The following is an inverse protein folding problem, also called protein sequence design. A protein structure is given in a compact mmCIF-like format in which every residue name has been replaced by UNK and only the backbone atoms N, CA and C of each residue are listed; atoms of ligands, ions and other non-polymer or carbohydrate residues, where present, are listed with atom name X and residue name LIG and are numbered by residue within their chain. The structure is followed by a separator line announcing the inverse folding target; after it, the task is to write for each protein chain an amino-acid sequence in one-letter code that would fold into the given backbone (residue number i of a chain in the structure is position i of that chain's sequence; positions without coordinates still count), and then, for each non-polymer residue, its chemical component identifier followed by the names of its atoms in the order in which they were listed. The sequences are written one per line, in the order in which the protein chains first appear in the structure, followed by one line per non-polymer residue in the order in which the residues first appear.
data_IF_332895231250
#
_entry.id   IF_332895231250
#
_cell.length_a   1.000
_cell.length_b   1.000
_cell.length_c   1.000
_cell.angle_alpha   90.00
_cell.angle_beta   90.00
_cell.angle_gamma   90.00
#
_symmetry.space_group_name_H-M   'P 1'
#
loop_
_entity.id
_entity.type
_entity.pdbx_description
1 polymer ?
#
# COMPACT_ATOMS: atom_id res chain seq x y z
N UNK A 1 -6.42 0.89 11.05
CA UNK A 1 -5.56 0.23 10.20
C UNK A 1 -5.66 1.53 9.07
N UNK A 2 -4.45 1.94 8.68
CA UNK A 2 -4.79 2.95 7.45
C UNK A 2 -3.92 2.48 6.29
N UNK A 3 -5.09 3.08 5.40
CA UNK A 3 -4.50 2.70 3.84
C UNK A 3 -4.26 3.84 2.71
N UNK A 4 -2.94 3.87 1.97
CA UNK A 4 -2.69 5.00 1.75
C UNK A 4 -2.22 4.74 0.21
N UNK A 5 -2.64 5.66 -0.78
CA UNK A 5 -1.80 5.70 -2.19
C UNK A 5 -1.96 7.18 -2.48
N UNK A 6 -1.09 7.73 -3.40
CA UNK A 6 -0.69 8.62 -4.19
C UNK A 6 -1.87 8.82 -4.85
N UNK A 7 -2.36 10.28 -5.33
CA UNK A 7 -2.93 10.65 -6.43
C UNK A 7 -2.43 11.90 -7.04
N UNK A 8 -1.50 12.08 -7.68
CA UNK A 8 -0.71 13.30 -8.25
C UNK A 8 0.15 13.25 -9.45
N UNK A 9 0.33 12.53 -9.98
CA UNK A 9 0.53 12.21 -11.69
C UNK A 9 -0.57 11.96 -12.62
N UNK A 10 -0.52 13.45 -13.53
CA UNK A 10 -1.83 13.64 -14.21
C UNK A 10 -1.28 12.89 -15.81
N UNK A 11 -2.01 12.28 -15.70
CA UNK A 11 -1.76 11.25 -17.40
C UNK A 11 -1.15 10.11 -17.07
N UNK A 12 -0.78 9.57 -15.62
CA UNK A 12 0.15 8.47 -15.61
C UNK A 12 -0.65 7.21 -15.09
N UNK A 13 -0.91 6.07 -15.37
CA UNK A 13 -1.94 5.12 -14.66
C UNK A 13 -1.79 4.10 -13.97
N UNK A 14 -1.16 3.71 -13.55
CA UNK A 14 0.08 3.04 -13.02
C UNK A 14 0.31 3.69 -11.95
N UNK A 15 1.11 4.84 -12.20
CA UNK A 15 1.78 5.71 -10.95
C UNK A 15 1.18 6.60 -10.99
N UNK A 16 0.35 7.23 -9.49
CA UNK A 16 -0.61 6.00 -8.80
C UNK A 16 -1.86 5.65 -8.80
N UNK A 17 -2.97 5.71 -9.99
CA UNK A 17 -4.09 5.71 -10.11
C UNK A 17 -4.55 4.57 -9.94
N UNK A 18 -3.49 3.23 -10.41
CA UNK A 18 -3.64 2.22 -9.97
C UNK A 18 -4.29 1.47 -8.70
N UNK A 19 -3.20 2.13 -7.74
CA UNK A 19 -3.22 2.00 -6.70
C UNK A 19 -4.19 2.78 -5.74
N UNK A 20 -5.03 3.55 -6.18
CA UNK A 20 -6.28 4.55 -5.46
C UNK A 20 -7.20 3.18 -6.37
N UNK A 21 -7.30 2.92 -7.57
CA UNK A 21 -8.48 1.97 -7.50
C UNK A 21 -8.56 0.36 -6.42
N UNK A 22 -6.83 0.32 -6.37
CA UNK A 22 -7.12 -0.39 -5.08
C UNK A 22 -7.72 -0.65 -3.89
N UNK A 23 -6.89 0.98 -3.29
CA UNK A 23 -7.94 1.13 -2.37
C UNK A 23 -9.09 0.73 -1.78
N UNK A 24 -10.07 1.74 -3.64
CA UNK A 24 -11.35 1.79 -3.80
C UNK A 24 -11.91 -0.02 -3.58
N UNK A 25 -11.12 -0.75 -4.08
CA UNK A 25 -11.36 -2.05 -4.24
C UNK A 25 -11.73 -2.65 -2.51
N UNK A 26 -10.54 -2.19 -1.97
CA UNK A 26 -10.49 -2.72 -0.59
C UNK A 26 -11.87 -2.25 0.32
N UNK A 27 -11.80 -0.90 0.02
CA UNK A 27 -13.06 0.15 1.08
C UNK A 27 -14.36 -0.92 0.43
N UNK A 28 -14.51 -1.28 -0.42
CA UNK A 28 -15.98 -1.81 -1.43
C UNK A 28 -15.80 -3.03 -0.27
N UNK A 29 -15.35 -3.57 -0.26
CA UNK A 29 -15.52 -5.05 0.35
C UNK A 29 -15.28 -4.76 2.09
N UNK A 30 -14.48 -4.01 2.69
CA UNK A 30 -14.27 -3.87 4.15
C UNK A 30 -15.49 -3.13 4.49
N UNK A 31 -16.06 -2.04 3.44
CA UNK A 31 -17.98 -1.32 3.82
C UNK A 31 -18.98 -2.69 4.19
N UNK A 32 -18.78 -3.39 3.36
CA UNK A 32 -20.00 -4.60 3.48
C UNK A 32 -20.17 -5.25 4.81
N UNK A 33 -18.15 -5.36 5.71
CA UNK A 33 -18.34 -6.02 6.64
C UNK A 33 -18.87 -5.82 8.18
N UNK A 34 -20.18 -6.41 8.55
CA UNK A 34 -20.85 -5.83 10.27
C UNK A 34 -19.85 -5.75 11.14
N UNK A 35 -19.19 -6.98 11.07
CA UNK A 35 -17.99 -7.00 12.37
C UNK A 35 -16.81 -7.29 11.94
N UNK A 36 -16.40 -5.21 12.56
CA UNK A 36 -14.70 -5.15 12.04
C UNK A 36 -14.40 -4.80 13.22
N UNK A 37 -12.77 -5.45 13.45
CA UNK A 37 -11.95 -5.68 14.67
C UNK A 37 -11.26 -4.38 14.89
N UNK A 38 -11.41 -3.37 13.50
CA UNK A 38 -10.28 -2.45 13.51
C UNK A 38 -11.11 -1.32 12.27
N UNK A 39 -11.40 0.08 12.91
CA UNK A 39 -11.53 1.08 11.93
C UNK A 39 -10.47 0.78 10.87
N UNK A 40 -11.02 1.47 9.60
CA UNK A 40 -9.82 1.70 8.45
C UNK A 40 -10.02 2.74 8.10
N UNK A 41 -8.94 3.53 7.39
CA UNK A 41 -8.93 4.88 7.10
C UNK A 41 -8.13 4.46 5.35
N UNK A 42 -8.74 5.42 4.73
CA UNK A 42 -8.38 5.10 3.09
C UNK A 42 -7.68 6.37 2.79
N UNK A 43 -6.62 6.76 2.42
CA UNK A 43 -6.20 8.19 2.01
C UNK A 43 -5.81 8.03 0.95
N UNK A 44 -6.62 9.04 -0.59
CA UNK A 44 -5.99 8.80 -1.64
C UNK A 44 -5.08 10.50 -1.76
N UNK A 45 -4.38 11.19 -1.39
CA UNK A 45 -3.55 12.29 -1.33
C UNK A 45 -1.97 12.29 -2.69
N UNK A 46 -2.00 13.52 -2.56
CA UNK A 46 -0.93 14.13 -3.57
C UNK A 46 0.14 13.46 -2.50
N UNK A 47 1.45 12.69 -3.42
CA UNK A 47 2.50 11.81 -2.75
C UNK A 47 2.94 12.57 -1.98
N UNK A 48 3.58 12.06 -0.68
CA UNK A 48 4.20 13.06 0.64
C UNK A 48 4.16 14.04 0.56
N UNK A 49 3.56 15.09 0.08
CA UNK A 49 3.20 16.32 0.62
C UNK A 49 2.32 16.02 1.45
N UNK A 50 0.51 15.23 0.48
CA UNK A 50 -0.89 15.04 1.05
C UNK A 50 -0.28 14.53 2.44
N UNK A 51 0.19 13.64 2.52
CA UNK A 51 0.43 12.47 4.06
C UNK A 51 1.16 13.78 5.52
N UNK A 52 2.06 14.53 4.52
CA UNK A 52 2.48 15.09 5.79
C UNK A 52 1.71 16.23 6.61
N UNK A 53 0.82 17.11 5.21
CA UNK A 53 -0.38 18.20 5.82
C UNK A 53 -1.63 17.07 6.16
N UNK A 54 -2.03 15.89 6.27
CA UNK A 54 -2.75 15.07 6.91
C UNK A 54 -2.77 14.61 8.56
N UNK A 55 -1.22 14.08 8.49
CA UNK A 55 -0.54 13.72 9.67
C UNK A 55 -0.52 15.27 10.61
N UNK A 56 -0.17 16.40 9.94
CA UNK A 56 0.00 17.34 10.88
C UNK A 56 -1.65 18.07 11.42
N UNK A 57 -2.52 17.83 10.35
CA UNK A 57 -3.82 18.61 10.51
C UNK A 57 -5.17 17.56 11.51
N UNK A 58 -4.24 16.12 11.58
CA UNK A 58 -5.06 15.13 12.12
C UNK A 58 -4.68 14.51 13.22
N UNK A 59 -3.73 15.03 14.36
CA UNK A 59 -2.92 14.14 14.98
C UNK A 59 -3.26 13.22 15.90
N UNK A 60 -4.89 13.45 16.27
CA UNK A 60 -5.77 13.09 17.02
C UNK A 60 -6.55 11.41 16.35
N UNK A 61 -5.84 11.50 15.13
CA UNK A 61 -6.44 10.70 14.57
C UNK A 61 -4.94 9.54 14.14
N UNK A 62 -3.90 10.24 14.01
CA UNK A 62 -2.68 9.50 13.73
C UNK A 62 -2.32 8.80 14.98
N UNK A 63 -2.43 9.37 16.01
CA UNK A 63 -2.02 8.85 17.40
C UNK A 63 -2.90 7.15 17.37
N UNK A 64 -3.77 6.86 16.66
CA UNK A 64 -4.95 6.00 16.96
C UNK A 64 -4.00 4.88 15.13
N UNK A 65 -3.67 5.29 15.20
CA UNK A 65 -2.87 4.35 13.73
C UNK A 65 -2.24 3.19 14.33
N UNK A 66 -2.53 2.00 14.21
CA UNK A 66 -1.38 0.78 14.57
C UNK A 66 -0.67 0.34 13.83
N UNK A 67 -1.22 0.64 11.97
CA UNK A 67 -0.37 -0.36 11.30
C UNK A 67 -0.86 0.42 9.63
N UNK A 68 -0.15 0.30 8.58
CA UNK A 68 -0.72 1.15 8.08
C UNK A 68 -0.40 0.06 6.33
N UNK A 69 -0.84 0.36 5.00
CA UNK A 69 -0.67 -0.43 4.05
C UNK A 69 -0.46 0.48 2.88
N UNK A 70 0.53 0.87 1.84
CA UNK A 70 0.88 1.76 1.35
C UNK A 70 0.78 1.17 0.00
N UNK A 71 0.00 1.48 -1.40
CA UNK A 71 0.03 0.93 -2.23
C UNK A 71 0.30 1.85 -3.32
N UNK A 72 1.77 1.24 -4.31
CA UNK A 72 2.43 2.07 -5.27
C UNK A 72 2.60 1.11 -6.50
N UNK A 73 2.10 1.56 -7.55
CA UNK A 73 2.10 1.40 -9.02
C UNK A 73 1.63 -0.43 -8.84
N UNK A 74 0.43 -0.67 -8.82
CA UNK A 74 -0.13 -1.79 -8.24
C UNK A 74 -0.43 -2.90 -9.54
N UNK A 75 -0.17 -2.29 -10.90
CA UNK A 75 -0.89 -2.76 -11.78
C UNK A 75 -0.39 -3.34 -12.80
N UNK A 76 1.43 -3.51 -13.07
CA UNK A 76 2.25 -3.81 -14.05
C UNK A 76 2.30 -5.72 -14.05
N UNK A 77 2.60 -6.10 -15.08
CA UNK A 77 2.89 -7.55 -15.05
C UNK A 77 4.15 -7.28 -14.71
N UNK A 78 4.68 -7.81 -13.54
CA UNK A 78 5.73 -7.31 -13.03
C UNK A 78 5.49 -8.62 -11.39
N UNK A 79 6.53 -9.18 -10.89
CA UNK A 79 6.54 -9.69 -9.37
C UNK A 79 5.78 -8.32 -8.59
N UNK A 80 5.35 -9.16 -7.94
CA UNK A 80 4.56 -8.64 -6.55
C UNK A 80 5.79 -8.37 -5.38
N UNK A 81 6.19 -7.15 -5.30
CA UNK A 81 7.22 -6.62 -4.10
C UNK A 81 6.52 -6.52 -2.87
N UNK A 82 6.88 -6.91 -1.40
CA UNK A 82 6.36 -6.89 -0.30
C UNK A 82 7.59 -6.15 0.42
N UNK A 83 7.35 -4.38 0.48
CA UNK A 83 8.44 -3.91 0.96
C UNK A 83 7.93 -3.35 2.62
N UNK A 84 8.95 -4.26 3.55
CA UNK A 84 9.29 -3.80 4.99
C UNK A 84 8.71 -2.48 5.21
N UNK A 85 7.80 -2.36 6.54
CA UNK A 85 8.03 -1.34 7.35
C UNK A 85 9.52 -0.67 8.05
N UNK A 86 9.80 0.36 8.85
CA UNK A 86 11.00 0.38 8.91
C UNK A 86 11.00 -0.02 10.80
N UNK A 87 10.12 -0.52 11.02
CA UNK A 87 9.75 -1.66 11.79
C UNK A 87 9.46 -3.25 10.96
N UNK A 88 10.68 -3.89 10.65
CA UNK A 88 10.56 -5.10 10.30
C UNK A 88 9.79 -6.61 11.43
N UNK A 89 9.86 -6.07 12.14
CA UNK A 89 9.46 -6.95 13.38
C UNK A 89 7.69 -6.75 14.40
N UNK A 90 7.23 -5.80 13.29
CA UNK A 90 5.93 -4.66 13.54
C UNK A 90 4.81 -6.22 13.51
N UNK A 91 3.75 -6.06 13.98
CA UNK A 91 2.80 -6.83 13.61
C UNK A 91 2.00 -7.36 12.43
N UNK A 92 2.59 -5.64 11.49
CA UNK A 92 1.74 -5.83 10.15
C UNK A 92 3.18 -6.59 9.12
N UNK A 93 4.01 -6.79 9.52
CA UNK A 93 5.20 -6.99 8.32
C UNK A 93 4.87 -8.46 8.75
N UNK A 94 5.01 -9.09 10.05
CA UNK A 94 4.89 -10.39 10.62
C UNK A 94 3.76 -11.45 9.93
N UNK A 95 2.96 -10.93 10.24
CA UNK A 95 1.73 -10.99 9.39
C UNK A 95 1.75 -11.41 7.79
N UNK A 96 2.08 -10.05 7.14
CA UNK A 96 2.58 -10.21 5.79
C UNK A 96 3.51 -10.96 5.43
N UNK A 97 4.47 -11.31 5.88
CA UNK A 97 5.70 -12.24 5.33
C UNK A 97 5.11 -13.31 5.72
N UNK A 98 4.58 -14.04 6.96
CA UNK A 98 3.97 -15.46 7.03
C UNK A 98 2.53 -16.00 5.99
N UNK A 99 1.83 -14.75 6.25
CA UNK A 99 0.84 -14.79 5.40
C UNK A 99 1.08 -14.84 3.44
N UNK A 100 1.77 -13.89 3.21
CA UNK A 100 2.64 -14.01 1.51
C UNK A 100 3.53 -15.22 1.65
N UNK A 101 3.81 -15.66 2.04
CA UNK A 101 5.44 -16.48 1.89
C UNK A 101 5.15 -17.45 1.92
N UNK A 102 3.93 -18.25 3.17
CA UNK A 102 3.54 -19.42 3.32
C UNK A 102 1.80 -20.16 2.68
N UNK A 103 1.40 -19.52 1.64
CA UNK A 103 0.48 -19.92 1.04
C UNK A 103 0.51 -20.57 -0.44
N UNK A 104 1.83 -20.35 -0.74
CA UNK A 104 2.70 -20.44 -2.09
C UNK A 104 1.44 -19.62 -3.56
N UNK A 105 0.85 -19.14 -3.24
CA UNK A 105 -0.36 -18.64 -4.50
C UNK A 105 0.45 -17.44 -4.95
N UNK A 106 0.81 -16.91 -4.56
CA UNK A 106 2.32 -15.41 -4.57
C UNK A 106 3.38 -15.86 -4.85
N UNK A 107 3.85 -15.46 -6.00
CA UNK A 107 5.28 -15.16 -6.39
C UNK A 107 6.39 -13.50 -5.57
N UNK A 108 6.30 -13.74 -4.32
CA UNK A 108 6.72 -11.99 -3.55
C UNK A 108 7.98 -12.08 -3.67
N UNK A 109 8.51 -10.94 -3.71
CA UNK A 109 10.12 -10.79 -3.52
C UNK A 109 10.08 -9.48 -2.13
N UNK A 110 10.74 -10.11 -1.33
CA UNK A 110 10.90 -9.51 0.53
C UNK A 110 12.04 -8.34 -0.15
N UNK A 111 11.73 -6.95 0.00
CA UNK A 111 12.87 -5.83 0.30
C UNK A 111 12.42 -4.87 1.80
N UNK A 112 13.51 -4.45 1.84
CA UNK A 112 14.11 -3.45 3.21
C UNK A 112 12.88 -2.28 3.05
N UNK A 113 13.09 -1.59 3.63
CA UNK A 113 12.17 -0.06 4.57
C UNK A 113 12.79 0.84 3.28
N UNK A 114 14.23 0.56 2.87
CA UNK A 114 15.21 1.44 2.35
C UNK A 114 15.26 1.12 0.52
N UNK A 115 14.73 0.05 0.06
CA UNK A 115 15.05 -0.79 -1.24
C UNK A 115 13.66 -0.13 -1.91
N UNK A 116 14.02 -0.23 -3.32
CA UNK A 116 12.99 0.34 -4.19
C UNK A 116 12.01 1.23 -4.36
N UNK A 117 11.14 2.19 -4.83
CA UNK A 117 10.77 3.21 -4.46
C UNK A 117 10.27 3.78 -3.15
N UNK A 118 11.01 4.86 -2.96
CA UNK A 118 10.35 5.42 -1.42
C UNK A 118 8.68 6.02 -1.45
N UNK A 119 7.95 6.00 -1.05
CA UNK A 119 7.16 6.82 -1.03
C UNK A 119 5.97 7.16 0.78
N UNK A 120 4.94 7.32 0.03
CA UNK A 120 4.49 7.97 1.82
C UNK A 120 4.63 6.98 2.86
N UNK A 121 4.87 5.85 2.85
CA UNK A 121 5.19 4.59 3.87
C UNK A 121 6.60 5.28 4.64
N UNK A 122 7.36 6.11 4.18
CA UNK A 122 8.22 7.22 4.80
C UNK A 122 7.97 8.27 5.85
N UNK A 123 6.51 8.71 5.41
CA UNK A 123 6.31 10.15 6.09
C UNK A 123 5.25 9.71 7.40
N UNK A 124 5.09 8.02 6.86
CA UNK A 124 4.41 7.88 8.04
C UNK A 124 5.48 7.01 9.38
N UNK A 125 6.59 6.60 8.73
CA UNK A 125 7.80 6.34 9.62
C UNK A 125 8.50 7.37 10.15
N UNK A 126 8.08 8.81 10.24
CA UNK A 126 8.68 9.29 11.13
C UNK A 126 8.78 9.42 12.30
N UNK A 127 9.81 9.47 13.39
CA UNK A 127 10.10 9.53 14.28
C UNK A 127 8.33 9.96 15.41
N UNK A 128 8.24 10.98 15.18
CA UNK A 128 7.08 12.04 15.67
C UNK A 128 5.55 10.82 15.69
N UNK A 129 5.57 10.02 14.39
CA UNK A 129 4.47 9.28 14.37
C UNK A 129 4.60 8.08 14.67
N UNK A 130 5.62 7.49 14.26
CA UNK A 130 6.42 5.80 14.66
C UNK A 130 4.97 5.13 13.98
N UNK A 131 4.34 4.77 13.13
CA UNK A 131 3.65 4.02 11.93
C UNK A 131 4.11 3.59 11.30
N UNK A 132 3.90 2.10 11.61
CA UNK A 132 4.65 0.71 10.82
C UNK A 132 3.55 0.81 9.50
N UNK A 133 4.09 1.08 8.65
CA UNK A 133 3.63 1.08 6.86
C UNK A 133 4.70 -0.40 6.31
N UNK A 134 3.31 -1.03 6.06
CA UNK A 134 4.50 -1.93 4.70
C UNK A 134 4.26 -1.51 3.61
N UNK A 135 4.63 -1.54 2.17
CA UNK A 135 3.95 -1.07 0.94
C UNK A 135 3.82 -2.72 -0.04
N UNK A 136 3.05 -2.23 -0.71
CA UNK A 136 2.66 -3.34 -2.15
C UNK A 136 2.83 -3.03 -3.48
N UNK A 137 3.30 -3.28 -4.24
CA UNK A 137 3.88 -2.22 -5.50
C UNK A 137 4.29 -3.80 -6.04
N UNK A 138 4.23 -3.82 -7.49
CA UNK A 138 5.15 -4.24 -8.40
C UNK A 138 6.33 -3.66 -9.12
N UNK A 139 7.27 -4.35 -9.06
CA UNK A 139 8.36 -3.79 -9.61
C UNK A 139 9.99 -4.81 -10.05
N UNK A 140 10.49 -4.54 -10.97
CA UNK A 140 10.84 -3.03 -11.37
C UNK A 140 9.37 -2.92 -12.51
N UNK A 141 9.20 -1.33 -12.85
CA UNK A 141 8.85 -0.74 -13.85
C UNK A 141 9.13 0.41 -14.58
N UNK A 142 8.97 -0.44 -15.58
CA UNK A 142 10.31 0.08 -16.84
C UNK A 142 9.78 1.65 -17.10
N UNK A 143 8.27 1.73 -16.96
CA UNK A 143 7.71 2.66 -17.84
C UNK A 143 7.74 3.82 -17.11
N UNK A 144 8.19 3.65 -15.57
CA UNK A 144 8.04 4.56 -15.07
C UNK A 144 8.40 6.02 -15.27
N UNK A 145 7.54 7.50 -14.93
CA UNK A 145 7.61 8.52 -14.95
C UNK A 145 7.74 8.86 -16.24
N UNK A 146 7.52 8.17 -17.22
CA UNK A 146 7.81 8.31 -18.97
C UNK A 146 5.62 8.09 -19.26
N UNK A 147 5.91 8.94 -20.75
CA UNK A 147 4.56 8.68 -21.43
C UNK A 147 4.00 7.10 -21.49
N UNK A 148 4.58 6.46 -21.36
CA UNK A 148 4.47 4.55 -21.61
C UNK A 148 3.31 4.60 -20.28
N UNK A 149 3.37 5.05 -19.47
CA UNK A 149 2.61 4.87 -17.96
C UNK A 149 1.19 5.07 -18.50
N UNK A 150 0.76 3.98 -19.36
CA UNK A 150 -0.92 4.79 -19.44
C UNK A 150 -1.58 3.36 -19.23
N UNK A 151 -2.75 2.97 -19.61
CA UNK A 151 -3.62 1.75 -19.08
C UNK A 151 -3.26 1.10 -19.99
N UNK A 152 -2.75 0.91 -20.93
CA UNK A 152 -2.19 -0.69 -21.63
C UNK A 152 -1.24 -1.25 -20.24
N UNK A 153 -0.76 -0.49 -19.47
CA UNK A 153 0.38 -0.78 -18.65
C UNK A 153 -0.34 -1.68 -17.62
N UNK A 154 -1.42 -1.31 -17.36
CA UNK A 154 -2.32 -2.14 -15.84
C UNK A 154 -3.26 -3.06 -16.00
N UNK A 155 -2.83 -4.21 -15.60
CA UNK A 155 -3.34 -5.76 -15.89
C UNK A 155 -4.42 -6.08 -14.63
N UNK A 156 -5.57 -6.03 -14.76
CA UNK A 156 -6.69 -6.32 -14.23
C UNK A 156 -5.99 -7.91 -13.29
N UNK A 157 -5.32 -8.72 -13.75
CA UNK A 157 -5.12 -9.36 -12.75
C UNK A 157 -4.18 -9.25 -11.78
N UNK A 158 -3.02 -8.17 -11.55
CA UNK A 158 -1.96 -7.68 -10.89
C UNK A 158 -3.04 -6.97 -9.63
N UNK A 159 -3.88 -6.26 -10.38
CA UNK A 159 -4.89 -5.43 -9.33
C UNK A 159 -5.77 -6.22 -8.24
N UNK A 160 -5.82 -7.71 -8.94
CA UNK A 160 -6.54 -8.39 -8.25
C UNK A 160 -6.15 -9.47 -7.10
N UNK A 161 -4.19 -9.63 -7.89
CA UNK A 161 -3.40 -10.21 -6.68
C UNK A 161 -3.26 -9.51 -5.13
N UNK A 162 -2.94 -8.24 -5.77
CA UNK A 162 -2.40 -7.50 -4.86
C UNK A 162 -3.79 -7.14 -3.75
N UNK A 163 -4.88 -7.15 -4.34
CA UNK A 163 -6.35 -6.94 -3.61
C UNK A 163 -6.28 -8.32 -2.44
N UNK A 164 -5.91 -9.52 -3.01
CA UNK A 164 -6.28 -10.81 -2.22
C UNK A 164 -5.25 -11.03 -1.29
N UNK A 165 -4.28 -10.63 -1.69
CA UNK A 165 -3.03 -10.40 -0.70
C UNK A 165 -3.18 -9.42 0.30
N UNK A 166 -3.97 -8.62 0.59
CA UNK A 166 -3.94 -7.42 1.43
C UNK A 166 -5.54 -7.72 1.84
N UNK A 167 -6.37 -8.49 1.11
CA UNK A 167 -7.15 -9.15 2.08
C UNK A 167 -7.08 -10.46 2.82
N UNK A 168 -5.67 -10.83 2.44
CA UNK A 168 -5.52 -12.05 3.93
C UNK A 168 -4.72 -11.71 4.92
N UNK A 169 -3.83 -10.48 4.58
CA UNK A 169 -3.14 -9.93 5.63
C UNK A 169 -4.00 -9.60 6.71
N UNK A 170 -5.27 -8.62 6.54
CA UNK A 170 -6.35 -8.01 7.11
C UNK A 170 -7.23 -9.08 7.62
N UNK A 171 -7.44 -10.42 7.08
CA UNK A 171 -8.18 -10.87 7.56
C UNK A 171 -7.46 -11.89 8.83
N UNK A 172 -6.35 -11.99 9.38
CA UNK A 172 -5.21 -12.50 10.23
C UNK A 172 -4.88 -11.67 11.08
N UNK A 173 -4.99 -10.08 11.10
CA UNK A 173 -4.73 -8.71 11.51
C UNK A 173 -5.21 -8.47 12.99
#
# INVERSE_FOLDING_TARGET
IIFVSHLCHPGQANDGVSGVGGLARVWAELSKRENRRYSYLFLALPETIGSVAWLWARPELASKIIAGINYEMIGVDTKLVLKQSHKPNSIIDRIARKVLNCEGDFEIDLISFRDGYGNDELVFADPDFDIPMIALQHYPFDEYHTSKDDVSTVHVRRLEEVHQATMRVINIL
#
